data_IF_421306737579
#
_entry.id   IF_421306737579
#
_cell.length_a   1.000
_cell.length_b   1.000
_cell.length_c   1.000
_cell.angle_alpha   90.00
_cell.angle_beta   90.00
_cell.angle_gamma   90.00
#
_symmetry.space_group_name_H-M   'P 1'
#
loop_
_entity.id
_entity.type
_entity.pdbx_description
1 polymer ?
#
# COMPACT_ATOMS: atom_id res chain seq x y z
N UNK A 1 10.09 30.15 7.80
CA UNK A 1 11.37 29.73 8.47
C UNK A 1 10.96 28.29 9.23
N UNK A 2 12.30 27.47 8.27
CA UNK A 2 12.53 26.15 9.04
C UNK A 2 12.84 25.55 9.93
N UNK A 3 11.40 25.06 10.78
CA UNK A 3 11.50 24.21 12.27
C UNK A 3 12.68 23.41 12.38
N UNK A 4 13.97 23.57 12.99
CA UNK A 4 14.78 22.94 13.10
C UNK A 4 14.11 21.76 14.04
N UNK A 5 14.49 20.45 13.27
CA UNK A 5 13.69 19.39 13.96
C UNK A 5 15.29 18.60 14.99
N UNK A 6 14.67 18.82 16.24
CA UNK A 6 16.04 18.53 17.13
C UNK A 6 15.79 16.91 17.59
N UNK A 7 16.84 16.36 18.47
CA UNK A 7 16.50 14.66 18.78
C UNK A 7 15.31 14.51 19.21
N UNK A 8 14.88 15.63 20.08
CA UNK A 8 13.65 14.95 20.76
C UNK A 8 12.39 15.04 19.65
N UNK A 9 12.23 15.81 18.94
CA UNK A 9 11.05 15.86 17.90
C UNK A 9 10.99 14.75 16.67
N UNK A 10 12.50 14.67 16.84
CA UNK A 10 12.69 13.18 15.89
C UNK A 10 12.49 11.84 16.61
N UNK A 11 12.48 11.92 18.02
CA UNK A 11 11.81 10.43 18.71
C UNK A 11 10.95 10.20 19.04
N UNK A 12 9.73 11.81 19.15
CA UNK A 12 8.78 11.74 19.46
C UNK A 12 8.08 11.02 18.19
N UNK A 13 8.23 11.80 17.37
CA UNK A 13 7.67 11.15 15.51
C UNK A 13 7.98 10.11 15.27
N UNK A 14 9.35 9.15 15.54
CA UNK A 14 9.60 8.08 16.02
C UNK A 14 8.89 7.20 16.41
N UNK A 15 8.36 7.31 17.94
CA UNK A 15 7.44 6.45 18.57
C UNK A 15 6.18 6.24 18.05
N UNK A 16 5.89 8.06 17.46
CA UNK A 16 4.02 7.78 16.96
C UNK A 16 3.67 7.49 16.28
N UNK A 17 4.91 7.09 15.19
CA UNK A 17 4.86 6.29 13.84
C UNK A 17 5.07 5.03 14.40
N UNK A 18 6.34 4.29 14.72
CA UNK A 18 6.79 3.13 15.09
C UNK A 18 6.81 2.67 16.25
N UNK A 19 5.76 3.49 17.86
CA UNK A 19 5.99 2.68 18.66
C UNK A 19 7.06 2.36 19.05
N UNK A 20 7.21 1.17 19.84
CA UNK A 20 8.43 0.25 20.81
C UNK A 20 9.22 -0.30 19.48
N UNK A 21 8.83 -0.36 18.38
CA UNK A 21 9.11 -1.59 17.33
C UNK A 21 11.19 -1.05 17.20
N UNK A 22 11.83 -0.27 17.35
CA UNK A 22 12.86 0.48 17.25
C UNK A 22 13.49 1.26 18.69
N UNK A 23 14.78 0.67 18.92
CA UNK A 23 15.55 0.88 20.13
C UNK A 23 16.02 1.86 19.52
N UNK A 24 16.49 3.16 20.39
CA UNK A 24 16.94 4.20 20.23
C UNK A 24 18.06 4.47 20.92
N UNK A 25 18.02 3.46 22.00
CA UNK A 25 19.44 3.68 23.27
C UNK A 25 20.80 4.33 22.80
N UNK A 26 21.20 3.94 21.56
CA UNK A 26 22.26 3.76 21.24
C UNK A 26 22.68 4.96 19.99
N UNK A 27 21.47 6.18 19.37
CA UNK A 27 21.42 7.15 19.07
C UNK A 27 22.31 8.16 19.51
N UNK A 28 23.79 8.87 18.37
CA UNK A 28 24.26 9.66 18.16
C UNK A 28 23.99 10.27 17.26
N UNK A 29 23.32 12.17 18.17
CA UNK A 29 22.96 12.59 17.05
C UNK A 29 23.87 14.07 16.74
N UNK A 30 23.60 14.25 15.39
CA UNK A 30 24.57 15.20 14.95
C UNK A 30 23.79 16.55 14.17
N UNK A 31 23.35 15.51 13.28
CA UNK A 31 21.66 16.64 12.25
C UNK A 31 20.59 15.59 12.05
N UNK A 32 19.57 16.37 11.28
CA UNK A 32 18.78 15.37 11.04
C UNK A 32 19.36 14.34 9.06
N UNK A 33 19.92 15.01 8.55
CA UNK A 33 20.60 14.22 7.72
C UNK A 33 21.85 13.10 8.03
N UNK A 34 22.28 13.49 9.57
CA UNK A 34 23.49 12.59 9.75
C UNK A 34 22.77 10.77 10.03
N UNK A 35 23.69 10.14 9.71
CA UNK A 35 23.43 8.76 9.88
C UNK A 35 23.50 8.58 10.84
N UNK A 36 22.36 8.20 11.83
CA UNK A 36 22.33 7.29 13.31
C UNK A 36 22.25 6.11 13.20
N UNK A 37 22.49 5.07 14.27
CA UNK A 37 22.69 3.86 14.38
C UNK A 37 21.17 3.69 15.61
N UNK A 38 20.69 2.57 14.80
CA UNK A 38 19.61 2.25 15.31
C UNK A 38 18.73 0.78 15.54
N UNK A 39 18.26 -0.02 16.83
CA UNK A 39 18.28 -1.10 16.40
C UNK A 39 17.06 -1.78 16.05
N UNK A 40 16.26 -2.56 15.42
CA UNK A 40 14.88 -3.22 15.55
C UNK A 40 14.68 -4.32 16.61
N UNK A 41 13.64 -3.60 17.04
CA UNK A 41 13.41 -5.39 18.54
C UNK A 41 12.08 -6.13 18.47
N UNK A 42 12.01 -5.86 16.46
CA UNK A 42 10.98 -7.06 16.15
C UNK A 42 11.19 -7.39 15.52
N UNK A 43 12.73 -7.96 14.97
CA UNK A 43 13.10 -8.77 14.27
C UNK A 43 14.97 -8.84 14.20
N UNK A 44 15.44 -10.09 14.22
CA UNK A 44 16.81 -10.27 14.78
C UNK A 44 17.97 -9.62 14.38
N UNK A 45 17.60 -8.62 14.02
CA UNK A 45 19.07 -7.92 12.94
C UNK A 45 20.15 -6.90 13.96
N UNK A 46 21.30 -7.05 13.27
CA UNK A 46 22.29 -5.76 13.81
C UNK A 46 21.40 -4.20 13.88
N UNK A 47 22.79 -3.43 14.52
CA UNK A 47 22.27 -2.12 14.15
C UNK A 47 22.38 -1.71 12.87
N UNK A 48 21.29 -0.99 12.45
CA UNK A 48 21.04 -0.01 11.08
C UNK A 48 21.22 0.93 11.42
N UNK A 49 21.89 1.63 10.28
CA UNK A 49 22.43 3.04 10.03
C UNK A 49 21.49 3.78 8.73
N UNK A 50 20.88 4.26 9.71
CA UNK A 50 19.91 5.29 8.58
C UNK A 50 19.97 6.96 9.02
N UNK A 51 19.61 7.26 8.24
CA UNK A 51 19.33 9.03 8.63
C UNK A 51 17.68 9.47 9.53
N UNK A 52 18.02 10.34 10.15
CA UNK A 52 16.38 10.37 10.60
C UNK A 52 15.38 10.71 9.53
N UNK A 53 15.72 11.72 8.65
CA UNK A 53 15.20 11.90 7.07
C UNK A 53 14.39 10.54 6.50
N UNK A 54 15.15 9.99 6.24
CA UNK A 54 14.76 8.67 5.59
C UNK A 54 14.09 7.52 6.66
N UNK A 55 14.70 7.70 7.73
CA UNK A 55 14.23 6.93 8.68
C UNK A 55 12.11 7.29 9.06
N UNK A 56 12.57 8.31 8.90
CA UNK A 56 10.37 9.04 9.37
C UNK A 56 10.07 9.06 7.87
N UNK A 57 10.88 8.91 6.69
CA UNK A 57 10.12 9.13 5.14
C UNK A 57 9.55 7.68 4.99
N UNK A 58 10.38 6.54 5.44
CA UNK A 58 10.10 5.62 4.88
C UNK A 58 9.80 4.53 6.03
N UNK A 59 9.35 3.19 6.25
CA UNK A 59 8.94 1.96 6.93
C UNK A 59 9.95 1.91 8.41
N UNK A 60 10.87 2.91 8.49
CA UNK A 60 12.17 3.29 9.37
C UNK A 60 12.96 1.83 9.68
N UNK A 61 13.57 0.92 9.08
CA UNK A 61 14.76 0.85 8.46
C UNK A 61 15.42 -0.30 8.31
N UNK A 62 14.46 -1.39 8.89
CA UNK A 62 14.93 -3.21 8.95
C UNK A 62 14.70 -3.76 7.64
N UNK A 63 15.74 -4.15 7.22
CA UNK A 63 15.31 -5.36 5.92
C UNK A 63 13.88 -6.27 5.86
N UNK A 64 14.05 -7.10 7.07
CA UNK A 64 12.10 -7.78 7.42
C UNK A 64 11.31 -6.17 7.28
N UNK A 65 11.20 -5.57 7.77
CA UNK A 65 9.96 -4.60 8.26
C UNK A 65 9.62 -4.07 6.84
N UNK A 66 11.17 -3.71 6.05
CA UNK A 66 10.82 -3.42 4.71
C UNK A 66 9.71 -4.64 3.82
N UNK A 67 10.37 -5.41 3.94
CA UNK A 67 10.00 -6.74 3.28
C UNK A 67 8.15 -7.23 3.79
N UNK A 68 8.41 -7.01 4.73
CA UNK A 68 6.41 -7.08 5.45
C UNK A 68 5.66 -6.48 4.75
N UNK A 69 6.22 -4.58 5.00
CA UNK A 69 5.02 -3.81 4.66
C UNK A 69 4.91 -3.67 2.97
N UNK A 70 6.26 -4.19 2.38
CA UNK A 70 5.75 -4.45 1.21
C UNK A 70 4.74 -5.52 0.50
N UNK A 71 4.81 -6.55 1.57
CA UNK A 71 3.55 -7.82 1.30
C UNK A 71 2.32 -7.33 1.69
N UNK A 72 2.29 -6.78 2.85
CA UNK A 72 1.07 -6.07 2.77
C UNK A 72 0.31 -4.66 2.09
N UNK A 73 1.06 -4.16 1.57
CA UNK A 73 0.74 -3.26 0.57
C UNK A 73 0.90 -4.05 -0.59
N UNK A 74 0.91 -5.09 -0.90
CA UNK A 74 0.57 -5.90 -2.05
C UNK A 74 -0.46 -7.04 -1.89
N UNK A 75 -0.51 -7.42 -1.13
CA UNK A 75 -2.23 -7.90 -0.34
C UNK A 75 -3.27 -7.01 -0.93
N UNK A 76 -3.26 -5.52 0.18
CA UNK A 76 -4.17 -5.39 -0.28
C UNK A 76 -4.88 -4.71 -1.58
N UNK A 77 -3.60 -4.56 -2.51
CA UNK A 77 -3.53 -3.89 -3.87
C UNK A 77 -5.08 -5.09 -4.50
N UNK A 78 -4.05 -6.88 -4.36
CA UNK A 78 -4.94 -7.61 -4.81
C UNK A 78 -6.00 -7.84 -4.19
N UNK A 79 -6.14 -7.84 -3.11
CA UNK A 79 -7.44 -7.54 -2.26
C UNK A 79 -8.82 -6.52 -3.03
N UNK A 80 -8.12 -5.29 -3.28
CA UNK A 80 -8.84 -4.37 -4.40
C UNK A 80 -9.15 -4.73 -5.83
N UNK A 81 -8.85 -5.23 -6.49
CA UNK A 81 -8.32 -5.81 -7.46
C UNK A 81 -9.29 -7.14 -7.51
N UNK A 82 -9.28 -7.93 -6.67
CA UNK A 82 -10.20 -9.20 -6.41
C UNK A 82 -11.48 -8.24 -6.16
N UNK A 83 -11.88 -7.24 -5.49
CA UNK A 83 -13.11 -6.87 -4.82
C UNK A 83 -13.49 -5.83 -6.04
N UNK A 84 -13.78 -5.80 -7.56
CA UNK A 84 -14.08 -5.82 -8.70
C UNK A 84 -15.50 -6.30 -8.62
N UNK A 85 -16.72 -4.68 -7.73
CA UNK A 85 -17.88 -5.51 -7.23
C UNK A 85 -18.92 -6.07 -8.73
N UNK A 86 -18.80 -6.99 -8.21
CA UNK A 86 -20.40 -8.06 -8.81
C UNK A 86 -21.07 -7.27 -9.40
N UNK A 87 -21.24 -5.70 -9.65
CA UNK A 87 -22.42 -4.87 -10.16
C UNK A 87 -22.27 -4.19 -11.37
N UNK A 88 -21.12 -5.18 -12.21
CA UNK A 88 -21.08 -5.03 -13.59
C UNK A 88 -21.87 -6.20 -14.29
N UNK A 89 -22.74 -6.93 -13.45
CA UNK A 89 -23.29 -7.93 -13.90
C UNK A 89 -24.89 -8.03 -13.99
N UNK A 90 -25.13 -7.17 -14.29
CA UNK A 90 -26.57 -6.80 -14.48
C UNK A 90 -26.18 -6.06 -16.03
N UNK A 91 -26.40 -7.45 -16.86
CA UNK A 91 -27.08 -7.31 -18.15
C UNK A 91 -29.19 -7.05 -17.86
N UNK A 92 -29.48 -5.97 -18.74
CA UNK A 92 -30.55 -5.92 -18.47
C UNK A 92 -31.40 -6.76 -19.99
N UNK A 93 -31.54 -7.66 -19.22
CA UNK A 93 -32.39 -8.54 -20.33
C UNK A 93 -33.76 -7.45 -21.22
N UNK A 94 -33.57 -7.84 -22.45
CA UNK A 94 -34.06 -7.34 -23.08
C UNK A 94 -36.12 -6.69 -22.67
N UNK A 95 -36.51 -5.76 -23.79
CA UNK A 95 -37.44 -5.77 -24.40
C UNK A 95 -37.76 -5.81 -26.11
N UNK A 96 -39.38 -6.39 -26.64
CA UNK A 96 -38.98 -7.09 -27.42
C UNK A 96 -39.09 -5.90 -28.89
N UNK A 97 -38.62 -6.32 -30.21
CA UNK A 97 -38.77 -5.91 -31.19
C UNK A 97 -39.19 -7.02 -32.16
N UNK A 98 -40.62 -7.09 -32.04
CA UNK A 98 -41.79 -7.51 -33.31
C UNK A 98 -41.08 -8.29 -34.66
N UNK A 99 -41.23 -9.51 -34.70
CA UNK A 99 -41.23 -9.77 -35.92
C UNK A 99 -41.76 -9.20 -37.33
N UNK A 100 -41.03 -8.95 -38.74
CA UNK A 100 -41.43 -9.00 -39.67
C UNK A 100 -42.07 -10.10 -40.09
N UNK A 101 -43.41 -10.44 -40.05
CA UNK A 101 -43.98 -11.85 -40.80
C UNK A 101 -42.84 -12.21 -42.27
N UNK A 102 -43.37 -13.49 -42.03
CA UNK A 102 -43.19 -14.44 -43.28
C UNK A 102 -44.23 -14.13 -44.28
N UNK A 103 -43.93 -13.79 -45.54
CA UNK A 103 -44.95 -13.53 -47.00
C UNK A 103 -44.02 -15.04 -47.40
N UNK A 104 -44.75 -16.25 -46.95
CA UNK A 104 -44.37 -17.81 -47.92
C UNK A 104 -45.59 -17.31 -49.14
N UNK A 105 -44.68 -17.21 -50.36
CA UNK A 105 -45.03 -16.99 -51.43
C UNK A 105 -44.95 -18.48 -52.33
N UNK A 106 -45.30 -19.40 -51.89
CA UNK A 106 -44.93 -21.01 -52.57
C UNK A 106 -46.40 -20.84 -53.57
N UNK A 107 -45.96 -20.72 -54.50
CA UNK A 107 -47.03 -21.32 -56.11
C UNK A 107 -46.30 -22.08 -56.96
N UNK A 108 -46.50 -23.34 -56.37
CA UNK A 108 -47.09 -24.64 -57.14
C UNK A 108 -46.53 -24.97 -58.71
N UNK A 109 -45.90 -25.74 -58.83
CA UNK A 109 -45.43 -26.51 -59.96
C UNK A 109 -46.66 -27.24 -60.83
N UNK A 110 -47.23 -26.76 -62.14
CA UNK A 110 -47.96 -27.68 -63.10
C UNK A 110 -47.58 -27.27 -64.29
#
# INVERSE_FOLDING_TARGET
>A
MGARITQQVFLERAKQRFGDQFDYSGIQWRSYKSPVKIRCRKHPVQEITITPEKHLQTTGGCRHCLRERRIEALERELNRSAARPAAEITSPAAPPTTQPQVDVSESVVV
#
